data_IF_367339909172
#
_entry.id   IF_367339909172
#
_cell.length_a   1.000
_cell.length_b   1.000
_cell.length_c   1.000
_cell.angle_alpha   90.00
_cell.angle_beta   90.00
_cell.angle_gamma   90.00
#
_symmetry.space_group_name_H-M   'P 1'
#
loop_
_entity.id
_entity.type
_entity.pdbx_description
1 polymer ?
#
# COMPACT_ATOMS: atom_id res chain seq x y z
N UNK A 1 -36.70 6.75 25.13
CA UNK A 1 -36.13 7.86 23.64
C UNK A 1 -34.64 8.65 23.73
N UNK A 2 -34.25 8.49 25.11
CA UNK A 2 -32.99 9.43 25.15
C UNK A 2 -31.93 8.06 24.42
N UNK A 3 -32.57 6.97 25.00
CA UNK A 3 -31.55 5.78 24.69
C UNK A 3 -31.29 5.85 23.06
N UNK A 4 -32.41 5.76 22.57
CA UNK A 4 -32.17 6.12 20.83
C UNK A 4 -31.11 7.54 20.66
N UNK A 5 -30.84 8.25 20.79
CA UNK A 5 -29.93 9.65 20.71
C UNK A 5 -28.87 8.34 20.92
N UNK A 6 -28.54 7.91 21.87
CA UNK A 6 -27.19 7.26 22.21
C UNK A 6 -26.58 6.56 20.88
N UNK A 7 -27.46 5.34 20.72
CA UNK A 7 -27.36 4.46 19.27
C UNK A 7 -27.33 5.04 18.07
N UNK A 8 -27.70 6.55 17.72
CA UNK A 8 -27.38 7.17 16.85
C UNK A 8 -25.75 7.81 16.84
N UNK A 9 -25.48 8.17 17.72
CA UNK A 9 -23.89 8.44 17.83
C UNK A 9 -22.98 7.40 17.72
N UNK A 10 -23.37 6.29 17.84
CA UNK A 10 -22.64 4.97 17.84
C UNK A 10 -22.34 4.83 15.92
N UNK A 11 -23.22 4.96 15.32
CA UNK A 11 -23.38 4.82 14.28
C UNK A 11 -22.39 5.79 13.24
N UNK A 12 -22.29 6.58 13.98
CA UNK A 12 -21.81 7.96 13.12
C UNK A 12 -20.27 7.36 13.52
N UNK A 13 -19.82 7.31 14.44
CA UNK A 13 -18.94 6.70 14.53
C UNK A 13 -18.04 5.56 13.50
N UNK A 14 -18.69 4.56 13.90
CA UNK A 14 -18.63 3.53 12.36
C UNK A 14 -17.97 3.77 11.32
N UNK A 15 -18.88 4.69 10.92
CA UNK A 15 -18.82 5.89 9.40
C UNK A 15 -17.38 6.17 9.18
N UNK A 16 -16.94 6.10 10.48
CA UNK A 16 -15.42 7.22 10.49
C UNK A 16 -14.25 6.14 9.93
N UNK A 17 -14.54 4.97 9.60
CA UNK A 17 -13.45 3.73 9.27
C UNK A 17 -13.28 4.37 8.14
N UNK A 18 -11.84 4.17 7.62
CA UNK A 18 -11.31 4.35 6.41
C UNK A 18 -10.74 3.08 5.30
N UNK A 19 -11.39 2.82 4.60
CA UNK A 19 -10.66 1.52 3.46
C UNK A 19 -9.14 2.42 3.06
N UNK A 20 -8.11 2.64 2.98
CA UNK A 20 -7.34 2.44 2.27
C UNK A 20 -7.06 1.69 0.78
N UNK A 21 -7.07 1.88 -0.48
CA UNK A 21 -6.74 0.80 -1.36
C UNK A 21 -5.29 1.45 -1.66
N UNK A 22 -4.33 0.43 -2.20
CA UNK A 22 -3.09 0.46 -2.82
C UNK A 22 -2.94 0.00 -3.79
N UNK A 23 -2.06 0.80 -5.16
CA UNK A 23 -2.37 0.48 -6.54
C UNK A 23 -0.74 0.29 -6.78
N UNK A 24 -0.18 -0.88 -6.77
CA UNK A 24 1.32 -0.88 -7.11
C UNK A 24 1.17 -1.20 -8.63
N UNK A 25 2.52 -1.06 -9.39
CA UNK A 25 3.26 -1.40 -10.55
C UNK A 25 4.00 -2.99 -10.36
N UNK A 26 3.80 -3.61 -11.20
CA UNK A 26 5.24 -4.48 -11.49
C UNK A 26 5.37 -5.23 -12.40
N UNK A 27 6.61 -4.46 -12.58
CA UNK A 27 7.57 -5.16 -14.16
C UNK A 27 7.97 -6.33 -13.46
N UNK A 28 7.35 -7.31 -14.75
CA UNK A 28 8.95 -8.34 -14.47
C UNK A 28 9.41 -8.42 -15.91
N UNK A 29 10.72 -8.21 -15.38
CA UNK A 29 11.56 -8.02 -15.80
C UNK A 29 12.80 -9.60 -16.78
N UNK A 30 11.79 -10.60 -17.00
CA UNK A 30 11.88 -11.34 -17.55
C UNK A 30 11.30 -11.59 -18.88
N UNK A 31 10.27 -10.47 -18.74
CA UNK A 31 9.01 -10.97 -20.05
C UNK A 31 8.90 -9.22 -20.47
N UNK A 32 9.20 -8.43 -19.42
CA UNK A 32 9.23 -6.91 -19.80
C UNK A 32 7.53 -6.84 -19.63
N UNK A 33 6.47 -7.70 -19.30
CA UNK A 33 5.31 -7.69 -18.84
C UNK A 33 5.04 -6.42 -17.67
N UNK A 34 3.83 -5.53 -17.61
CA UNK A 34 2.95 -4.93 -16.65
C UNK A 34 2.11 -5.31 -16.18
N UNK A 35 1.88 -5.29 -14.56
CA UNK A 35 0.99 -5.61 -13.89
C UNK A 35 0.63 -4.85 -12.84
N UNK A 36 -0.42 -4.34 -13.08
CA UNK A 36 -1.27 -3.51 -11.98
C UNK A 36 -1.88 -4.33 -11.16
N UNK A 37 -1.65 -3.86 -9.65
CA UNK A 37 -2.50 -4.63 -8.50
C UNK A 37 -3.18 -3.25 -8.13
N UNK A 38 -4.40 -3.93 -7.38
CA UNK A 38 -5.17 -2.59 -6.34
C UNK A 38 -5.43 -3.88 -5.28
N UNK A 39 -5.30 -3.22 -3.96
CA UNK A 39 -5.70 -4.34 -3.29
C UNK A 39 -5.95 -3.76 -1.50
N UNK A 40 -6.50 -3.80 -0.67
CA UNK A 40 -6.76 -2.95 0.58
C UNK A 40 -5.62 -3.19 1.86
N UNK A 41 -5.78 -4.65 2.00
CA UNK A 41 -5.08 -5.15 3.51
C UNK A 41 -3.69 -5.92 2.54
N UNK A 42 -3.73 -7.04 1.93
CA UNK A 42 -3.27 -8.01 1.24
C UNK A 42 -3.18 -8.56 -0.02
N UNK A 43 -2.65 -9.12 -0.60
CA UNK A 43 -2.64 -9.91 -1.86
C UNK A 43 -1.37 -10.23 -2.16
N UNK A 44 -1.93 -11.75 -3.18
CA UNK A 44 -0.69 -12.67 -3.25
C UNK A 44 -0.67 -12.52 -4.83
N UNK A 45 1.06 -12.46 -5.06
CA UNK A 45 1.07 -12.16 -6.60
C UNK A 45 2.05 -12.83 -6.77
N UNK A 46 1.60 -14.18 -7.49
CA UNK A 46 2.67 -15.56 -7.82
C UNK A 46 3.27 -16.04 -6.46
N UNK A 47 4.70 -15.55 -6.42
CA UNK A 47 5.28 -16.10 -5.05
C UNK A 47 5.04 -14.58 -4.12
N UNK A 48 4.92 -13.76 -4.21
CA UNK A 48 4.66 -12.79 -3.73
C UNK A 48 3.65 -12.69 -3.09
N UNK A 49 3.92 -12.09 -1.52
CA UNK A 49 2.82 -11.70 -0.70
C UNK A 49 2.66 -10.06 -0.29
N UNK A 50 2.03 -9.47 -0.59
CA UNK A 50 1.99 -8.18 0.08
C UNK A 50 0.94 -7.78 0.99
N UNK A 51 1.82 -7.17 1.77
CA UNK A 51 0.59 -6.31 2.96
C UNK A 51 0.93 -5.03 3.41
N UNK A 52 -0.27 -4.30 2.99
CA UNK A 52 0.04 -3.05 3.73
C UNK A 52 -0.12 -2.60 5.09
N UNK A 53 0.98 -1.91 5.26
CA UNK A 53 1.21 -1.93 6.61
C UNK A 53 0.53 -0.13 7.11
N UNK A 54 0.80 0.71 6.11
CA UNK A 54 0.31 2.04 6.29
C UNK A 54 0.49 2.83 4.81
N UNK A 55 -0.43 3.70 4.78
CA UNK A 55 -0.19 4.85 3.88
C UNK A 55 -0.42 6.18 3.99
N UNK A 56 0.43 6.93 3.73
CA UNK A 56 0.52 8.33 4.47
C UNK A 56 1.35 9.24 2.88
N UNK A 57 0.22 10.43 3.41
CA UNK A 57 1.15 11.73 2.83
C UNK A 57 1.81 12.68 3.26
N UNK A 58 3.22 12.82 2.48
CA UNK A 58 3.96 13.28 2.86
C UNK A 58 4.47 14.44 2.59
N UNK A 59 5.11 15.59 3.17
CA UNK A 59 5.59 16.64 2.57
C UNK A 59 7.50 16.86 2.97
N UNK A 60 8.12 16.85 1.81
CA UNK A 60 9.44 17.01 1.96
C UNK A 60 9.88 18.32 1.58
N UNK A 61 10.13 19.35 1.87
CA UNK A 61 11.30 20.31 1.32
C UNK A 61 9.92 20.98 0.69
N UNK A 62 8.70 21.01 0.88
CA UNK A 62 7.68 21.84 -0.38
C UNK A 62 7.59 21.04 -1.34
N UNK A 63 7.44 19.91 -1.72
CA UNK A 63 6.89 18.55 -1.85
C UNK A 63 6.32 17.73 -1.32
N UNK A 64 4.94 17.36 -1.98
CA UNK A 64 3.92 16.45 -1.48
C UNK A 64 4.61 15.08 -2.19
N UNK A 65 4.11 13.89 -1.00
CA UNK A 65 4.66 12.50 -1.77
C UNK A 65 3.70 11.96 -1.25
N UNK A 66 3.47 11.06 -1.62
CA UNK A 66 2.69 9.86 -0.79
C UNK A 66 3.64 8.38 -0.71
N UNK A 67 3.69 7.63 0.72
CA UNK A 67 4.47 6.82 1.34
C UNK A 67 3.78 5.64 1.63
N UNK A 68 4.05 4.54 1.15
CA UNK A 68 3.35 3.71 1.79
C UNK A 68 3.91 2.34 1.93
N UNK A 69 3.68 2.11 3.37
CA UNK A 69 4.60 1.14 4.35
C UNK A 69 4.31 -0.70 3.51
N UNK A 70 4.96 -1.01 3.36
CA UNK A 70 4.53 -2.28 2.89
C UNK A 70 5.93 -3.78 3.41
N UNK A 71 4.61 -4.78 4.00
CA UNK A 71 5.59 -5.97 4.08
C UNK A 71 5.61 -6.84 3.12
N UNK A 72 6.78 -7.39 1.91
CA UNK A 72 7.14 -7.89 1.03
C UNK A 72 7.46 -9.52 1.44
N UNK A 73 6.54 -10.08 1.19
CA UNK A 73 7.32 -11.97 1.48
C UNK A 73 7.31 -12.97 0.56
N UNK A 74 8.61 -13.61 -0.14
CA UNK A 74 9.33 -14.59 -0.72
C UNK A 74 9.36 -15.23 -0.40
N UNK A 75 9.28 -16.53 -0.35
CA UNK A 75 9.18 -18.08 0.38
C UNK A 75 9.37 -17.57 1.73
N UNK A 76 10.94 -17.57 2.22
CA UNK A 76 11.26 -17.29 3.93
C UNK A 76 11.40 -15.82 4.33
N UNK A 77 11.53 -15.30 2.83
CA UNK A 77 12.21 -13.81 3.40
C UNK A 77 10.76 -12.50 3.38
N UNK A 78 11.34 -11.91 4.04
CA UNK A 78 10.60 -10.66 4.33
C UNK A 78 11.52 -9.54 4.22
N UNK A 79 10.39 -8.68 3.38
CA UNK A 79 10.93 -7.37 3.56
C UNK A 79 10.02 -6.14 3.50
N UNK A 80 10.34 -5.18 4.87
CA UNK A 80 9.64 -4.11 5.19
C UNK A 80 10.12 -2.83 4.39
N UNK A 81 9.47 -2.17 4.18
CA UNK A 81 10.12 -0.76 3.75
C UNK A 81 9.27 0.10 3.16
N UNK A 82 9.28 1.40 3.26
CA UNK A 82 8.25 2.36 2.29
C UNK A 82 9.28 2.62 0.59
N UNK A 83 7.98 2.67 0.28
CA UNK A 83 7.53 2.80 -1.36
C UNK A 83 7.40 4.11 -1.49
N UNK A 84 7.56 4.96 -2.59
CA UNK A 84 6.99 6.53 -2.61
C UNK A 84 6.52 6.60 -4.07
N UNK A 85 5.53 7.54 -3.99
CA UNK A 85 4.61 7.41 -5.43
C UNK A 85 5.44 8.31 -6.52
N UNK A 86 6.58 9.63 -5.96
CA UNK A 86 7.22 10.36 -6.78
C UNK A 86 8.80 10.34 -6.88
N UNK A 87 9.06 9.72 -5.79
CA UNK A 87 10.54 9.56 -5.17
C UNK A 87 10.96 8.46 -5.22
N UNK A 88 10.54 7.73 -6.64
CA UNK A 88 10.58 6.55 -6.12
C UNK A 88 12.11 5.53 -6.57
N UNK A 89 13.19 6.31 -6.58
CA UNK A 89 14.17 6.49 -6.53
C UNK A 89 14.88 5.92 -5.18
N UNK A 90 14.09 6.20 -4.63
CA UNK A 90 14.37 5.90 -2.41
C UNK A 90 13.71 4.76 -2.04
N UNK A 91 13.04 3.61 -3.40
CA UNK A 91 12.59 2.38 -2.84
C UNK A 91 13.94 1.85 -2.92
N UNK A 92 13.64 0.68 -1.77
CA UNK A 92 15.35 0.34 -1.37
C UNK A 92 14.74 -1.30 -1.77
N UNK A 93 13.44 -1.94 -1.96
CA UNK A 93 13.40 -3.60 -2.35
C UNK A 93 14.23 -3.68 -3.96
N UNK A 94 14.64 -4.64 -4.03
CA UNK A 94 15.45 -5.42 -5.15
C UNK A 94 15.12 -6.97 -5.38
N UNK A 95 14.75 -6.81 -6.51
CA UNK A 95 14.40 -8.45 -6.76
C UNK A 95 14.75 -8.42 -8.31
N UNK A 96 15.56 -9.93 -8.37
CA UNK A 96 16.30 -9.96 -9.78
C UNK A 96 15.08 -9.97 -11.24
N UNK A 97 14.11 -10.20 -10.45
CA UNK A 97 12.71 -10.40 -11.81
C UNK A 97 11.74 -9.65 -11.91
N UNK A 98 11.38 -8.81 -10.46
CA UNK A 98 10.47 -8.10 -10.32
C UNK A 98 10.96 -6.91 -10.00
N UNK A 99 10.61 -5.65 -10.43
CA UNK A 99 10.73 -4.37 -10.14
C UNK A 99 9.10 -3.82 -9.56
N UNK A 100 9.08 -3.21 -8.61
CA UNK A 100 7.91 -2.43 -7.52
C UNK A 100 7.27 -1.48 -7.95
N UNK A 101 6.47 -0.76 -7.72
CA UNK A 101 6.49 0.97 -7.66
C UNK A 101 5.16 1.12 -7.36
N UNK A 102 5.09 2.17 -6.23
CA UNK A 102 3.91 2.77 -5.76
C UNK A 102 2.99 3.43 -6.81
N UNK A 103 2.24 3.05 -7.42
CA UNK A 103 1.04 4.14 -8.24
C UNK A 103 0.27 4.92 -7.45
N UNK A 104 -0.66 4.71 -6.47
CA UNK A 104 -1.13 5.32 -5.26
C UNK A 104 -1.57 4.60 -4.37
N UNK A 105 -1.91 5.33 -3.10
CA UNK A 105 -2.66 4.87 -1.93
C UNK A 105 -2.88 5.86 -1.13
#
# INVERSE_FOLDING_TARGET
LIILFLNSIFFGQLQAIEINNIKLLILDKSSSSKYELEFSNSYQFRNLSFELVSCKNIEFDKYLDTAALLKITKNDNTFIGWFFKYTDELNLYSNKIYEISLTDC
#
